data_IF_124483113052
#
_entry.id   IF_124483113052
#
_cell.length_a   1.000
_cell.length_b   1.000
_cell.length_c   1.000
_cell.angle_alpha   90.00
_cell.angle_beta   90.00
_cell.angle_gamma   90.00
#
_symmetry.space_group_name_H-M   'P 1'
#
loop_
_entity.id
_entity.type
_entity.pdbx_description
1 polymer ?
#
# COMPACT_ATOMS: atom_id res chain seq x y z
N UNK A 1 -14.67 4.87 2.25
CA UNK A 1 -13.58 3.59 1.71
C UNK A 1 -12.49 4.06 1.11
N UNK A 2 -10.89 4.21 1.91
CA UNK A 2 -10.02 4.96 0.65
C UNK A 2 -9.01 4.11 0.09
N UNK A 3 -8.57 4.48 -0.96
CA UNK A 3 -7.71 3.58 -1.92
C UNK A 3 -6.43 3.61 -2.23
N UNK A 4 -5.71 2.69 -2.50
CA UNK A 4 -4.01 2.12 -3.04
C UNK A 4 -4.10 2.03 -4.46
N UNK A 5 -3.18 2.37 -4.97
CA UNK A 5 -2.77 1.85 -5.90
C UNK A 5 -0.89 1.75 -6.07
N UNK A 6 -1.47 0.78 -6.12
CA UNK A 6 0.68 0.10 -5.80
C UNK A 6 1.03 -0.52 -7.05
N UNK A 7 2.60 -0.28 -6.89
CA UNK A 7 3.40 -0.98 -8.27
C UNK A 7 3.56 0.29 -9.55
N UNK A 8 3.04 1.66 -8.96
CA UNK A 8 3.33 2.60 -10.47
C UNK A 8 4.76 2.72 -10.87
N UNK A 9 4.45 2.78 -12.47
CA UNK A 9 6.01 2.83 -13.01
C UNK A 9 6.25 4.10 -14.15
N UNK A 10 4.76 4.54 -14.26
CA UNK A 10 5.25 6.18 -15.11
C UNK A 10 4.45 7.01 -14.80
N UNK A 11 4.96 8.37 -15.08
CA UNK A 11 4.00 9.66 -14.82
C UNK A 11 2.75 9.57 -14.72
N UNK A 12 2.47 8.84 -16.37
CA UNK A 12 0.63 8.72 -16.44
C UNK A 12 -0.14 7.72 -15.69
N UNK A 13 0.73 7.04 -15.40
CA UNK A 13 -0.02 6.15 -14.15
C UNK A 13 -0.34 7.06 -13.19
N UNK A 14 0.55 7.94 -12.42
CA UNK A 14 0.53 8.72 -11.45
C UNK A 14 -0.75 9.10 -11.95
N UNK A 15 -0.47 10.39 -12.60
CA UNK A 15 -1.42 11.15 -13.44
C UNK A 15 -3.00 11.40 -13.06
N UNK A 16 -2.95 9.84 -13.40
CA UNK A 16 -4.13 8.99 -13.88
C UNK A 16 -4.60 8.45 -12.55
N UNK A 17 -4.05 8.26 -11.48
CA UNK A 17 -4.13 8.03 -10.29
C UNK A 17 -4.69 9.51 -9.38
N UNK A 18 -3.83 10.04 -9.16
CA UNK A 18 -4.41 11.48 -8.85
C UNK A 18 -5.72 12.04 -9.45
N UNK A 19 -5.74 12.58 -11.07
CA UNK A 19 -7.12 12.92 -11.12
C UNK A 19 -8.19 12.24 -10.89
N UNK A 20 -8.19 10.94 -10.46
CA UNK A 20 -9.32 9.83 -10.26
C UNK A 20 -9.54 9.51 -8.82
N UNK A 21 -8.79 10.60 -7.75
CA UNK A 21 -8.79 10.80 -6.51
C UNK A 21 -8.01 9.47 -6.11
N UNK A 22 -7.25 8.92 -6.21
CA UNK A 22 -6.37 8.06 -4.91
C UNK A 22 -5.92 8.43 -4.15
N UNK A 23 -6.35 8.04 -2.93
CA UNK A 23 -5.40 8.33 -1.83
C UNK A 23 -4.17 7.93 -1.66
N UNK A 24 -3.64 6.84 -1.92
CA UNK A 24 -2.42 6.48 -2.35
C UNK A 24 -1.88 6.11 -3.46
N UNK A 25 -0.71 6.76 -3.74
CA UNK A 25 0.34 5.94 -4.68
C UNK A 25 1.83 5.14 -4.30
N UNK A 26 1.80 4.14 -4.71
CA UNK A 26 2.68 3.34 -4.43
C UNK A 26 3.87 2.73 -5.22
N UNK A 27 5.18 2.86 -4.71
CA UNK A 27 6.21 3.23 -5.56
C UNK A 27 7.31 1.91 -5.35
N UNK A 28 7.43 0.55 -5.80
CA UNK A 28 8.28 -0.44 -4.96
C UNK A 28 9.82 -0.22 -5.96
N UNK A 29 10.30 0.05 -4.44
CA UNK A 29 11.74 0.92 -4.28
C UNK A 29 12.76 -0.03 -4.72
N UNK A 30 12.69 -1.22 -3.50
CA UNK A 30 14.37 -2.06 -3.36
C UNK A 30 14.02 -3.08 -3.96
N UNK A 31 12.88 -4.28 -4.08
CA UNK A 31 12.49 -5.55 -4.28
C UNK A 31 12.77 -5.82 -6.09
N UNK A 32 13.69 -5.79 -6.45
CA UNK A 32 14.18 -6.30 -7.88
C UNK A 32 13.83 -7.25 -8.36
N UNK A 33 13.28 -8.38 -7.84
CA UNK A 33 12.50 -9.29 -8.52
C UNK A 33 10.84 -9.16 -8.67
N UNK A 34 10.71 -8.16 -8.45
CA UNK A 34 8.99 -7.38 -8.93
C UNK A 34 9.24 -6.38 -10.08
N UNK A 35 8.23 -7.28 -10.79
CA UNK A 35 8.20 -6.41 -12.65
C UNK A 35 7.68 -4.87 -12.46
N UNK A 36 7.40 -4.54 -11.03
CA UNK A 36 6.84 -3.25 -10.92
C UNK A 36 8.17 -2.64 -10.42
N UNK A 37 9.32 -2.91 -9.82
CA UNK A 37 10.58 -2.89 -9.43
C UNK A 37 10.74 -1.05 -10.30
N UNK A 38 11.29 -0.41 -9.48
CA UNK A 38 11.78 1.24 -10.17
C UNK A 38 13.05 1.62 -9.64
N UNK A 39 13.62 2.17 -10.66
CA UNK A 39 15.19 2.72 -10.14
C UNK A 39 14.48 3.83 -9.39
N UNK A 40 15.81 4.23 -8.92
CA UNK A 40 15.62 5.73 -7.81
C UNK A 40 15.52 6.68 -8.42
N UNK A 41 16.32 7.25 -10.14
CA UNK A 41 15.59 8.29 -10.76
C UNK A 41 14.68 8.13 -11.29
N UNK A 42 14.21 6.98 -11.42
CA UNK A 42 12.38 6.97 -11.97
C UNK A 42 11.70 7.45 -10.67
N UNK A 43 11.83 6.75 -9.32
CA UNK A 43 11.23 7.18 -8.55
C UNK A 43 11.10 8.71 -8.08
N UNK A 44 12.54 9.31 -8.20
CA UNK A 44 12.75 10.81 -8.43
C UNK A 44 11.67 11.31 -9.28
N UNK A 45 11.71 10.98 -10.19
CA UNK A 45 10.80 11.82 -10.99
C UNK A 45 9.29 11.75 -11.27
N UNK A 46 8.93 10.14 -10.55
CA UNK A 46 7.48 9.82 -10.01
C UNK A 46 6.99 10.87 -8.88
N UNK A 47 7.69 10.88 -7.91
CA UNK A 47 7.16 11.65 -6.71
C UNK A 47 7.68 13.02 -6.88
N UNK A 48 8.22 13.47 -7.88
CA UNK A 48 7.96 15.24 -8.36
C UNK A 48 6.48 15.40 -8.79
N UNK A 49 5.41 14.52 -9.52
CA UNK A 49 4.13 14.71 -9.79
C UNK A 49 3.47 15.42 -8.56
N UNK A 50 2.97 16.75 -9.07
CA UNK A 50 1.97 17.35 -8.07
C UNK A 50 0.81 16.21 -7.56
N UNK A 51 0.89 15.52 -6.21
CA UNK A 51 0.26 14.88 -5.62
C UNK A 51 -0.96 15.40 -5.05
N UNK A 52 -0.99 16.66 -4.86
CA UNK A 52 -2.39 17.20 -4.26
C UNK A 52 -2.82 16.51 -3.25
N UNK A 53 -4.03 16.14 -2.90
CA UNK A 53 -4.47 15.42 -1.85
C UNK A 53 -4.04 13.69 -1.71
N UNK A 54 -3.57 13.28 -2.73
CA UNK A 54 -2.64 11.98 -2.74
C UNK A 54 -1.45 11.89 -1.90
N UNK A 55 -1.49 10.53 -1.39
CA UNK A 55 -0.11 10.48 -0.39
C UNK A 55 0.87 9.19 -1.19
N UNK A 56 2.00 9.91 -1.44
CA UNK A 56 3.19 8.63 -1.95
C UNK A 56 3.95 7.82 -0.69
N UNK A 57 3.87 6.72 -1.34
CA UNK A 57 4.23 5.58 -0.31
C UNK A 57 5.02 4.41 -1.28
N UNK A 58 6.40 4.48 -0.57
CA UNK A 58 7.69 4.03 -0.88
C UNK A 58 7.29 2.48 -0.08
N UNK A 59 7.48 1.31 -1.34
CA UNK A 59 7.61 0.22 -0.34
C UNK A 59 8.83 -0.34 -0.77
N UNK A 60 9.15 -1.03 0.42
CA UNK A 60 10.38 -1.86 1.03
C UNK A 60 10.72 -3.30 1.96
N UNK A 61 11.18 -3.60 0.78
CA UNK A 61 11.40 -5.39 1.28
C UNK A 61 12.55 -5.50 2.14
N UNK A 62 12.80 -5.94 3.35
CA UNK A 62 13.89 -6.07 4.57
C UNK A 62 15.03 -4.76 3.90
N UNK A 63 14.63 -3.69 4.49
CA UNK A 63 15.23 -2.22 4.19
C UNK A 63 15.92 -2.13 4.83
N UNK A 64 17.76 -1.98 4.20
CA UNK A 64 18.81 -1.42 5.29
C UNK A 64 18.76 -0.56 6.05
N UNK A 65 19.40 0.42 6.49
CA UNK A 65 19.11 1.95 7.09
C UNK A 65 19.81 2.28 5.80
N UNK A 66 20.74 2.00 5.47
CA UNK A 66 21.32 2.93 4.14
C UNK A 66 20.19 3.17 2.98
N UNK A 67 19.44 2.05 2.48
CA UNK A 67 18.49 2.36 2.03
C UNK A 67 17.24 3.05 2.09
N UNK A 68 17.18 2.92 3.43
CA UNK A 68 15.96 3.91 4.22
C UNK A 68 16.09 5.31 4.17
N UNK A 69 17.47 5.67 4.26
CA UNK A 69 18.04 6.85 4.70
C UNK A 69 18.64 7.53 3.24
N UNK A 70 18.47 6.60 1.65
CA UNK A 70 18.72 7.29 1.11
C UNK A 70 17.36 7.28 0.15
N UNK A 71 16.12 6.83 0.26
CA UNK A 71 14.42 6.87 -0.21
C UNK A 71 14.24 7.87 0.62
N UNK A 72 14.26 8.39 1.72
CA UNK A 72 13.94 9.54 2.58
C UNK A 72 13.91 10.59 2.11
N UNK A 73 14.85 10.93 1.23
CA UNK A 73 15.47 12.03 0.08
C UNK A 73 14.33 12.33 -0.85
N UNK A 74 13.41 11.10 -1.21
CA UNK A 74 12.02 11.37 -2.23
C UNK A 74 11.28 12.04 -1.69
N UNK A 75 10.00 12.42 -2.56
CA UNK A 75 9.13 13.27 -2.01
C UNK A 75 7.75 12.26 -1.65
N UNK A 76 8.36 11.62 -0.90
CA UNK A 76 7.05 10.21 0.09
C UNK A 76 6.56 10.71 1.04
N UNK A 77 5.67 10.62 1.75
CA UNK A 77 4.76 10.51 3.14
C UNK A 77 4.95 9.39 3.56
N UNK A 78 4.99 8.19 3.42
CA UNK A 78 4.78 6.98 3.92
C UNK A 78 6.15 6.04 3.14
N UNK A 79 6.65 5.22 4.14
CA UNK A 79 7.25 4.02 3.99
C UNK A 79 6.35 2.79 4.21
N UNK A 80 6.31 1.89 3.05
CA UNK A 80 5.39 0.91 3.53
C UNK A 80 6.69 -0.37 3.08
N UNK A 81 6.71 -1.10 4.76
CA UNK A 81 7.26 -1.72 5.17
C UNK A 81 6.94 -3.67 5.12
N UNK A 82 7.92 -4.42 4.13
CA UNK A 82 7.73 -5.85 5.03
C UNK A 82 9.16 -6.51 5.25
N UNK A 83 9.37 -7.47 6.58
CA UNK A 83 10.28 -7.74 6.91
C UNK A 83 9.81 -7.58 8.52
N UNK A 84 10.53 -8.24 9.03
CA UNK A 84 10.32 -8.57 10.57
C UNK A 84 11.58 -7.84 11.66
N UNK A 85 10.67 -6.42 11.95
CA UNK A 85 11.06 -5.82 12.87
C UNK A 85 10.17 -5.43 14.22
N UNK A 86 11.00 -5.08 15.29
CA UNK A 86 10.42 -4.69 16.75
C UNK A 86 9.85 -3.50 16.53
N UNK A 87 8.83 -3.04 17.44
CA UNK A 87 8.38 -2.35 17.34
C UNK A 87 9.15 -1.28 17.92
N UNK A 88 9.91 -1.28 18.58
CA UNK A 88 11.49 -0.33 18.87
C UNK A 88 12.03 0.35 17.16
N UNK A 89 12.66 -0.52 16.30
CA UNK A 89 12.79 -0.61 15.46
C UNK A 89 11.72 0.40 14.12
N UNK A 90 10.53 -0.11 14.37
CA UNK A 90 9.45 0.98 13.45
C UNK A 90 9.52 2.54 13.90
N UNK A 91 9.23 2.68 15.37
CA UNK A 91 9.59 4.07 15.85
C UNK A 91 11.08 4.79 15.87
N UNK A 92 11.77 4.15 15.74
CA UNK A 92 13.01 4.88 15.45
C UNK A 92 13.45 4.89 13.66
N UNK A 93 12.90 4.50 12.99
CA UNK A 93 12.61 4.32 11.02
C UNK A 93 11.84 5.61 11.30
N UNK A 94 10.63 6.17 11.75
CA UNK A 94 9.71 6.51 11.82
C UNK A 94 10.57 8.21 12.56
N UNK A 95 10.86 8.30 13.40
CA UNK A 95 11.72 9.63 14.11
C UNK A 95 12.67 9.81 13.17
N UNK A 96 13.81 8.88 13.05
CA UNK A 96 15.08 9.32 12.25
C UNK A 96 14.55 9.81 10.26
N UNK A 97 14.07 9.27 10.08
CA UNK A 97 13.26 9.60 8.59
C UNK A 97 12.32 10.45 8.33
N UNK A 98 11.50 11.02 9.34
CA UNK A 98 10.22 11.75 9.19
C UNK A 98 9.29 11.50 8.04
N UNK A 99 9.20 9.88 8.30
CA UNK A 99 8.19 9.51 6.94
C UNK A 99 7.14 8.55 8.10
N UNK A 100 5.57 8.23 7.95
CA UNK A 100 4.83 7.78 8.48
C UNK A 100 5.38 6.81 7.81
N UNK A 101 4.45 5.03 8.77
CA UNK A 101 5.05 4.24 8.50
C UNK A 101 3.50 3.19 8.12
N UNK A 102 3.30 2.70 7.16
CA UNK A 102 2.88 1.46 6.97
C UNK A 102 3.81 0.07 6.99
N UNK A 103 3.05 -0.77 7.97
CA UNK A 103 3.16 -2.19 8.32
C UNK A 103 2.88 -3.16 7.62
N UNK A 104 3.26 -4.27 6.75
CA UNK A 104 2.98 -4.50 5.77
C UNK A 104 3.18 -6.10 6.69
N UNK A 105 1.84 -6.60 7.43
CA UNK A 105 1.82 -8.25 7.87
C UNK A 105 1.28 -9.42 6.64
N UNK A 106 2.27 -10.46 6.33
CA UNK A 106 1.76 -11.50 5.75
C UNK A 106 0.98 -12.26 6.30
N UNK A 107 -0.11 -12.18 5.81
CA UNK A 107 -1.04 -13.18 6.33
C UNK A 107 -1.25 -14.51 5.36
N UNK A 108 -1.04 -15.71 6.07
CA UNK A 108 -1.06 -17.35 5.55
C UNK A 108 -2.06 -18.00 6.44
N UNK A 109 -2.33 -17.54 7.93
CA UNK A 109 -3.72 -17.97 8.50
C UNK A 109 -3.85 -17.40 10.05
N UNK A 110 -5.21 -17.39 10.22
CA UNK A 110 -5.84 -16.44 11.30
C UNK A 110 -4.88 -15.85 12.44
N UNK A 111 -4.46 -16.76 13.13
CA UNK A 111 -3.66 -16.68 13.85
C UNK A 111 -2.30 -15.32 13.34
N UNK A 112 -1.83 -14.71 12.27
CA UNK A 112 -1.11 -14.07 11.63
C UNK A 112 -1.28 -12.25 11.85
N UNK A 113 -3.13 -12.44 11.87
CA UNK A 113 -3.70 -11.33 12.25
C UNK A 113 -3.32 -10.64 13.39
N UNK A 114 -2.77 -11.38 14.46
CA UNK A 114 -2.79 -11.08 16.06
C UNK A 114 -1.33 -10.21 16.10
N UNK A 115 -0.65 -9.94 15.12
CA UNK A 115 0.37 -9.67 14.94
C UNK A 115 0.38 -8.21 14.43
N UNK A 116 -0.48 -7.84 14.39
CA UNK A 116 -0.49 -6.30 14.16
C UNK A 116 -0.31 -5.65 15.83
N UNK A 117 -0.82 -6.65 17.01
CA UNK A 117 -0.43 -6.00 18.34
C UNK A 117 1.38 -5.41 18.54
N UNK A 118 1.83 -5.96 17.69
CA UNK A 118 3.63 -5.45 17.97
C UNK A 118 3.45 -4.10 17.46
N UNK A 119 2.61 -3.25 16.38
CA UNK A 119 2.69 -2.33 15.56
C UNK A 119 1.65 -1.51 15.58
N UNK A 120 0.62 -1.48 16.69
CA UNK A 120 -0.44 -0.86 16.79
C UNK A 120 -0.17 0.08 17.08
N UNK A 121 1.05 0.88 18.25
CA UNK A 121 1.22 1.74 18.69
C UNK A 121 2.04 2.71 17.93
N UNK A 122 2.98 1.68 16.97
CA UNK A 122 3.62 2.95 16.51
C UNK A 122 3.87 3.20 14.95
N UNK A 123 3.41 2.37 14.12
CA UNK A 123 2.66 2.67 12.89
C UNK A 123 1.33 2.92 12.51
N UNK A 124 1.18 3.86 11.12
CA UNK A 124 0.24 4.61 11.34
C UNK A 124 -0.54 3.95 10.71
N UNK A 125 -0.74 2.86 9.73
CA UNK A 125 -1.51 2.26 9.15
C UNK A 125 -0.79 0.47 8.96
N UNK A 126 -1.93 -0.49 9.50
CA UNK A 126 -1.37 -2.34 9.52
C UNK A 126 -2.17 -2.65 8.27
N UNK A 127 -1.10 -2.76 7.05
CA UNK A 127 -1.57 -3.77 6.01
C UNK A 127 -1.42 -5.27 6.17
N UNK A 128 -2.68 -5.27 6.00
CA UNK A 128 -3.05 -7.11 5.77
C UNK A 128 -2.95 -7.67 4.85
N UNK A 129 -1.59 -8.19 3.72
CA UNK A 129 -1.59 -8.61 3.19
C UNK A 129 -1.28 -10.20 2.89
N UNK A 130 -1.81 -10.67 1.52
CA UNK A 130 -1.67 -12.13 1.28
C UNK A 130 0.13 -12.80 1.53
N UNK A 131 0.29 -13.93 1.31
CA UNK A 131 1.86 -14.09 2.10
C UNK A 131 2.72 -14.39 0.89
N UNK A 132 2.49 -13.94 -0.46
CA UNK A 132 3.36 -14.16 -1.53
C UNK A 132 3.53 -12.72 -1.98
N UNK A 133 4.92 -12.36 -2.00
CA UNK A 133 5.31 -11.15 -2.08
C UNK A 133 5.65 -11.19 -3.97
N UNK A 134 5.56 -12.26 -4.27
CA UNK A 134 5.39 -12.52 -6.05
C UNK A 134 3.78 -12.72 -6.49
N UNK A 135 3.24 -13.05 -5.78
CA UNK A 135 1.81 -13.70 -5.93
C UNK A 135 0.53 -13.03 -5.23
N UNK A 136 -0.36 -12.01 -5.71
CA UNK A 136 -1.69 -11.83 -4.70
C UNK A 136 -2.54 -12.98 -4.87
N UNK A 137 -2.15 -13.49 -3.71
CA UNK A 137 -2.85 -14.98 -2.92
C UNK A 137 -4.43 -14.05 -2.36
N UNK A 138 -5.31 -15.05 -2.32
CA UNK A 138 -7.02 -14.95 -1.63
C UNK A 138 -6.51 -14.98 -0.35
N UNK A 139 -6.84 -14.25 0.99
CA UNK A 139 -7.42 -15.18 1.63
C UNK A 139 -8.79 -14.67 2.35
N UNK A 140 -8.74 -15.36 3.82
CA UNK A 140 -10.27 -15.12 4.10
C UNK A 140 -10.03 -13.70 4.88
N UNK A 141 -10.63 -12.78 4.57
CA UNK A 141 -10.83 -10.83 4.70
C UNK A 141 -11.41 -11.15 5.95
N UNK A 142 -12.33 -11.82 6.40
CA UNK A 142 -13.30 -12.04 7.49
C UNK A 142 -12.10 -11.58 8.86
N UNK A 143 -11.56 -12.53 8.96
CA UNK A 143 -10.36 -12.60 10.17
C UNK A 143 -10.07 -11.07 10.22
N UNK A 144 -10.42 -9.91 9.55
CA UNK A 144 -9.52 -8.48 9.90
C UNK A 144 -10.65 -8.46 10.89
N UNK A 145 -11.92 -8.38 11.04
CA UNK A 145 -12.62 -8.32 11.79
C UNK A 145 -12.17 -8.41 13.22
N UNK A 146 -11.93 -9.15 13.90
CA UNK A 146 -10.90 -9.20 15.10
C UNK A 146 -10.13 -8.34 15.72
N UNK A 147 -9.43 -7.16 14.49
CA UNK A 147 -8.62 -5.92 14.69
C UNK A 147 -9.45 -4.88 15.18
N UNK A 148 -9.57 -4.25 16.40
CA UNK A 148 -10.12 -3.23 16.94
C UNK A 148 -10.30 -2.06 15.37
N UNK A 149 -11.21 -1.04 15.59
CA UNK A 149 -11.98 -0.53 14.40
C UNK A 149 -11.18 0.67 14.84
N UNK A 150 -9.88 1.23 16.01
CA UNK A 150 -9.02 1.99 16.36
C UNK A 150 -7.87 2.38 15.58
N UNK A 151 -7.57 1.07 15.12
CA UNK A 151 -6.20 0.42 14.39
C UNK A 151 -6.86 0.96 12.91
N UNK A 152 -5.74 1.65 12.19
CA UNK A 152 -5.86 1.92 10.26
C UNK A 152 -5.77 0.55 10.02
N UNK A 153 -6.55 -0.05 9.32
CA UNK A 153 -6.72 -1.15 9.12
C UNK A 153 -6.66 -1.09 7.58
N UNK A 154 -5.26 -1.38 6.68
CA UNK A 154 -5.29 -1.68 5.04
C UNK A 154 -5.57 -2.84 4.43
N UNK A 155 -6.38 -2.96 3.62
CA UNK A 155 -6.67 -4.65 3.11
C UNK A 155 -5.62 -5.11 1.37
N UNK A 156 -4.91 -5.89 1.46
CA UNK A 156 -4.46 -6.51 0.14
C UNK A 156 -4.81 -7.74 -0.02
N UNK A 157 -3.85 -8.19 -1.34
CA UNK A 157 -4.01 -9.88 -1.61
C UNK A 157 -5.53 -10.15 -2.20
N UNK A 158 -4.94 -10.18 -3.99
CA UNK A 158 -6.22 -10.04 -4.88
C UNK A 158 -7.43 -9.52 -5.01
N UNK A 159 -7.41 -8.49 -4.56
CA UNK A 159 -8.87 -7.39 -4.41
C UNK A 159 -9.26 -7.51 -5.98
N UNK A 160 -10.47 -7.67 -6.07
CA UNK A 160 -11.09 -7.26 -7.33
C UNK A 160 -12.26 -5.89 -6.89
N UNK A 161 -12.51 -5.63 -8.17
CA UNK A 161 -13.64 -4.61 -8.15
C UNK A 161 -14.91 -4.96 -8.02
N UNK A 162 -15.37 -5.80 -7.79
CA UNK A 162 -16.80 -6.87 -7.58
C UNK A 162 -16.57 -6.94 -5.96
N UNK A 163 -15.26 -7.05 -5.33
CA UNK A 163 -15.55 -7.24 -3.66
C UNK A 163 -15.56 -6.36 -3.46
N UNK A 164 -15.55 -4.86 -3.95
CA UNK A 164 -15.08 -3.70 -2.99
C UNK A 164 -16.73 -3.50 -2.49
N UNK A 165 -17.55 -3.65 -2.28
CA UNK A 165 -18.95 -3.55 -1.78
C UNK A 165 -18.86 -3.93 -0.69
N UNK A 166 -18.63 -5.33 -0.54
CA UNK A 166 -18.47 -6.32 1.30
C UNK A 166 -17.04 -5.85 1.82
N UNK A 167 -16.19 -5.47 1.20
CA UNK A 167 -14.99 -5.08 1.91
C UNK A 167 -15.03 -3.60 2.05
N UNK A 168 -16.14 -2.87 2.18
CA UNK A 168 -16.36 -1.33 2.82
C UNK A 168 -17.14 -1.40 4.61
N UNK A 169 -17.33 -2.71 4.61
CA UNK A 169 -17.67 -3.10 6.20
C UNK A 169 -16.56 -3.90 6.49
N UNK A 170 -15.67 -4.01 6.09
CA UNK A 170 -14.26 -5.16 6.57
C UNK A 170 -13.53 -4.01 6.80
N UNK A 171 -13.16 -3.03 5.98
CA UNK A 171 -11.63 -2.11 5.88
C UNK A 171 -12.06 -0.88 5.44
N UNK A 172 -11.36 0.24 6.09
CA UNK A 172 -11.68 1.74 5.71
C UNK A 172 -10.20 2.18 4.47
N UNK A 173 -9.20 1.08 4.18
CA UNK A 173 -8.14 1.53 2.42
C UNK A 173 -8.36 0.10 2.31
N UNK A 174 -8.21 -0.23 1.13
CA UNK A 174 -7.94 -1.28 -0.33
C UNK A 174 -6.54 -0.70 -0.96
N UNK A 175 -5.64 -1.91 -0.90
CA UNK A 175 -5.04 -2.01 -1.90
C UNK A 175 -4.84 -2.77 -2.92
N UNK A 176 -4.59 -2.07 -3.78
CA UNK A 176 -5.15 -3.20 -5.34
C UNK A 176 -3.70 -2.87 -6.67
N UNK A 177 -3.19 -3.87 -6.60
CA UNK A 177 -2.38 -3.93 -7.48
C UNK A 177 -2.26 -4.87 -8.74
N UNK A 178 -2.31 -6.16 -8.90
CA UNK A 178 -2.01 -7.05 -9.51
C UNK A 178 -3.37 -6.75 -10.76
N UNK A 179 -4.70 -6.45 -9.94
CA UNK A 179 -5.94 -6.58 -10.79
C UNK A 179 -6.27 -5.05 -11.64
N UNK A 180 -5.36 -4.37 -11.35
CA UNK A 180 -5.01 -3.17 -12.46
C UNK A 180 -3.92 -3.25 -13.30
N UNK A 181 -3.71 -4.66 -13.89
CA UNK A 181 -2.86 -4.97 -14.94
C UNK A 181 -3.18 -5.47 -16.11
N UNK A 182 -2.93 -4.71 -16.72
CA UNK A 182 -3.07 -5.86 -18.11
C UNK A 182 -1.47 -6.56 -18.82
N UNK A 183 -1.06 -7.66 -19.19
CA UNK A 183 0.55 -8.11 -19.12
C UNK A 183 1.10 -7.57 -18.20
N UNK A 184 0.69 -8.07 -17.39
CA UNK A 184 1.89 -7.50 -16.43
C UNK A 184 2.43 -5.84 -16.45
N UNK A 185 1.41 -5.04 -16.88
CA UNK A 185 1.75 -3.65 -16.83
C UNK A 185 -0.05 -2.62 -16.32
N UNK A 186 0.60 -1.64 -15.52
CA UNK A 186 -0.77 -1.18 -14.87
C UNK A 186 -1.83 -0.54 -16.33
N UNK A 187 -2.62 -0.95 -16.03
CA UNK A 187 -3.89 -0.21 -17.11
C UNK A 187 -4.50 0.54 -16.71
N UNK A 188 -4.95 2.06 -17.77
CA UNK A 188 -4.74 3.08 -17.21
C UNK A 188 -6.74 3.25 -17.13
N UNK A 189 -7.25 2.43 -17.75
CA UNK A 189 -8.75 2.22 -17.86
C UNK A 189 -9.25 1.15 -16.63
N UNK A 190 -8.46 0.49 -16.13
CA UNK A 190 -8.55 -0.50 -15.21
C UNK A 190 -8.66 0.36 -14.05
N UNK A 191 -7.65 1.22 -13.65
CA UNK A 191 -7.18 2.09 -12.72
C UNK A 191 -7.99 2.84 -12.60
N UNK A 192 -8.38 3.51 -13.42
CA UNK A 192 -10.24 4.67 -13.16
C UNK A 192 -11.42 3.72 -13.33
N UNK A 193 -11.74 3.03 -13.80
CA UNK A 193 -13.01 2.14 -13.18
C UNK A 193 -12.86 1.49 -11.59
N UNK A 194 -11.71 1.42 -11.56
CA UNK A 194 -11.66 0.83 -9.86
C UNK A 194 -11.50 2.48 -9.02
N UNK A 195 -11.14 3.05 -9.34
CA UNK A 195 -11.23 4.37 -8.26
C UNK A 195 -13.05 5.07 -9.11
N UNK A 196 -13.35 5.16 -9.83
CA UNK A 196 -14.75 5.34 -9.75
C UNK A 196 -15.83 4.26 -9.32
N UNK A 197 -15.47 3.24 -9.05
CA UNK A 197 -15.81 2.45 -8.03
C UNK A 197 -16.62 2.92 -6.75
N UNK A 198 -14.47 2.96 -6.07
CA UNK A 198 -14.55 3.66 -4.61
C UNK A 198 -15.63 4.61 -4.57
N UNK A 199 -15.11 5.71 -5.54
CA UNK A 199 -16.12 7.53 -5.50
C UNK A 199 -17.50 6.82 -5.50
N UNK A 200 -18.15 6.01 -6.39
CA UNK A 200 -19.65 5.43 -6.12
C UNK A 200 -19.92 4.81 -4.68
N UNK A 201 -19.23 4.29 -4.22
CA UNK A 201 -19.41 3.68 -3.10
C UNK A 201 -19.38 4.42 -1.31
N UNK A 202 -18.24 5.36 -2.00
CA UNK A 202 -18.17 6.51 -0.74
C UNK A 202 -19.34 7.91 -1.10
N UNK A 203 -19.97 8.04 -2.10
CA UNK A 203 -21.28 8.84 -2.31
C UNK A 203 -22.27 8.34 -2.18
N UNK A 204 -22.37 6.47 -1.10
CA UNK A 204 -24.21 5.87 -1.06
C UNK A 204 -23.60 5.71 0.33
N UNK A 205 -23.37 6.40 1.20
CA UNK A 205 -22.58 6.51 3.16
C UNK A 205 -22.63 7.62 2.87
#
# INVERSE_FOLDING_TARGET
>A
MLSKVCGLTTVDQVKTCISYGANFCGFILNYKKSHRFIKYQIAEQLTQVDKKNTSYVGVLVNPSSKELKNFSNLNLDYFQIYGDYSSKEIKEFKESYKKKIIISLQIKQKQDILKYKIYEKEADIILFDSSGLHQSLSWDYNWIKQVPTSVSRMLAGNIKIDMLEDLKEITNIVDVSGALETDKVKDLNKIKNFLNKIKKINEQN
#
